data_IF_126937384707
#
_entry.id   IF_126937384707
#
_cell.length_a   1.000
_cell.length_b   1.000
_cell.length_c   1.000
_cell.angle_alpha   90.00
_cell.angle_beta   90.00
_cell.angle_gamma   90.00
#
_symmetry.space_group_name_H-M   'P 1'
#
loop_
_entity.id
_entity.type
_entity.pdbx_description
1 polymer ?
#
# COMPACT_ATOMS: atom_id res chain seq x y z
N UNK A 1 10.10 -3.13 13.11
CA UNK A 1 8.92 -3.21 12.60
C UNK A 1 8.89 -3.58 11.14
N UNK A 2 7.98 -4.51 10.87
CA UNK A 2 8.18 -4.91 9.18
C UNK A 2 6.47 -4.48 8.55
N UNK A 3 6.22 -4.08 7.45
CA UNK A 3 5.52 -3.07 6.82
C UNK A 3 5.29 -4.11 5.57
N UNK A 4 3.90 -4.78 5.49
CA UNK A 4 3.83 -5.65 4.06
C UNK A 4 2.32 -5.45 3.96
N UNK A 5 2.00 -5.75 2.59
CA UNK A 5 0.43 -6.57 2.51
C UNK A 5 0.31 -7.78 3.09
N UNK A 6 -0.82 -7.99 3.17
CA UNK A 6 -1.56 -9.01 3.75
C UNK A 6 -1.65 -10.46 3.28
N UNK A 7 -1.26 -10.23 1.34
CA UNK A 7 -1.44 -11.26 0.89
C UNK A 7 -0.13 -12.08 0.39
N UNK A 8 1.42 -11.46 1.19
CA UNK A 8 2.11 -12.28 1.22
C UNK A 8 3.04 -12.90 2.39
N UNK A 9 1.88 -12.90 3.18
CA UNK A 9 2.27 -13.38 4.37
C UNK A 9 2.93 -14.79 4.81
N UNK A 10 1.97 -15.55 4.00
CA UNK A 10 2.46 -16.98 3.92
C UNK A 10 4.42 -17.16 2.73
N UNK A 11 3.90 -16.44 1.89
CA UNK A 11 4.96 -16.69 1.03
C UNK A 11 6.75 -15.59 1.46
N UNK A 12 6.40 -14.78 2.22
CA UNK A 12 7.61 -13.68 2.48
C UNK A 12 7.64 -13.66 4.23
N UNK A 13 6.44 -13.19 4.71
CA UNK A 13 7.05 -13.23 6.28
C UNK A 13 7.37 -14.45 7.21
N UNK A 14 6.13 -15.43 6.93
CA UNK A 14 6.52 -16.76 7.60
C UNK A 14 7.86 -17.22 6.94
N UNK A 15 8.16 -17.43 5.79
CA UNK A 15 9.31 -17.23 5.47
C UNK A 15 10.77 -16.77 6.37
N UNK A 16 10.92 -16.01 6.18
CA UNK A 16 11.79 -15.13 7.14
C UNK A 16 11.70 -15.46 8.56
N UNK A 17 10.39 -15.74 9.20
CA UNK A 17 10.25 -16.09 10.58
C UNK A 17 11.25 -17.48 10.74
N UNK A 18 11.14 -18.63 9.83
CA UNK A 18 11.21 -19.79 9.71
C UNK A 18 12.87 -19.86 9.21
N UNK A 19 13.49 -19.02 8.55
CA UNK A 19 15.49 -18.95 8.25
C UNK A 19 15.71 -18.32 9.05
N UNK A 20 15.01 -16.77 9.80
CA UNK A 20 15.73 -16.36 11.19
C UNK A 20 15.83 -17.84 11.96
N UNK A 21 14.41 -18.38 12.36
CA UNK A 21 14.71 -19.32 13.61
C UNK A 21 15.78 -20.75 13.57
N UNK A 22 15.82 -21.00 11.77
CA UNK A 22 16.93 -21.98 11.45
C UNK A 22 18.31 -21.38 11.94
N UNK A 23 18.72 -20.45 11.31
CA UNK A 23 20.10 -19.76 11.26
C UNK A 23 20.26 -19.12 12.32
N UNK A 24 19.46 -18.29 13.52
CA UNK A 24 20.21 -17.64 13.96
C UNK A 24 19.21 -17.64 15.75
N UNK A 25 17.86 -18.53 15.82
CA UNK A 25 17.41 -18.96 16.76
C UNK A 25 16.55 -17.20 17.24
N UNK A 26 16.35 -16.33 16.63
CA UNK A 26 15.85 -15.45 16.94
C UNK A 26 14.93 -15.06 15.85
N UNK A 27 13.68 -14.05 16.33
CA UNK A 27 12.35 -13.34 15.39
C UNK A 27 13.28 -12.73 14.53
N UNK A 28 13.31 -12.31 13.80
CA UNK A 28 13.61 -11.10 12.67
C UNK A 28 12.92 -10.01 13.04
N UNK A 29 11.84 -9.65 13.38
CA UNK A 29 10.94 -8.49 13.42
C UNK A 29 10.23 -8.37 14.73
N UNK A 30 10.14 -7.63 15.67
CA UNK A 30 9.30 -7.24 16.87
C UNK A 30 7.71 -7.20 16.44
N UNK A 31 7.79 -6.10 15.60
CA UNK A 31 6.41 -5.37 14.73
C UNK A 31 6.16 -6.18 13.59
N UNK A 32 4.90 -6.46 13.42
CA UNK A 32 4.14 -6.33 11.94
C UNK A 32 3.26 -5.89 11.79
N UNK A 33 3.32 -4.79 11.09
CA UNK A 33 1.68 -4.07 10.01
C UNK A 33 1.21 -4.26 9.02
N UNK A 34 0.00 -4.81 8.95
CA UNK A 34 -0.24 -5.65 7.95
C UNK A 34 -1.44 -4.43 6.98
N UNK A 35 -0.66 -3.99 6.06
CA UNK A 35 -2.01 -2.96 5.36
C UNK A 35 -2.95 -3.87 4.06
N UNK A 36 -4.10 -3.22 3.90
CA UNK A 36 -4.79 -4.07 2.91
C UNK A 36 -3.72 -3.71 1.52
N UNK A 37 -4.64 -4.07 0.08
CA UNK A 37 -4.30 -3.88 -1.23
C UNK A 37 -4.87 -2.53 -1.81
N UNK A 38 -3.96 -2.11 -3.12
CA UNK A 38 -4.75 -1.31 -3.85
C UNK A 38 -5.36 -2.25 -4.70
N UNK A 39 -6.98 -1.62 -4.95
CA UNK A 39 -7.72 -2.31 -5.90
C UNK A 39 -8.21 -1.33 -7.51
N UNK A 40 -8.16 -1.65 -8.07
CA UNK A 40 -8.79 -1.17 -9.16
C UNK A 40 -10.03 -0.25 -9.40
N UNK A 41 -10.32 0.28 -9.88
CA UNK A 41 -11.99 0.89 -9.80
C UNK A 41 -12.94 -0.14 -9.97
N UNK A 42 -13.12 -1.24 -10.53
CA UNK A 42 -13.81 -2.19 -9.98
C UNK A 42 -13.49 -3.16 -9.32
N UNK A 43 -13.02 -2.63 -8.20
CA UNK A 43 -12.66 -3.55 -6.59
C UNK A 43 -11.98 -4.64 -6.87
N UNK A 44 -11.18 -4.87 -8.32
CA UNK A 44 -10.26 -6.05 -8.42
C UNK A 44 -8.47 -5.85 -8.38
N UNK A 45 -7.77 -6.69 -7.54
CA UNK A 45 -6.42 -6.34 -7.29
C UNK A 45 -5.86 -5.88 -8.31
N UNK A 46 -4.91 -4.85 -8.02
CA UNK A 46 -3.64 -4.51 -9.51
C UNK A 46 -2.90 -5.53 -9.52
N UNK A 47 -2.80 -6.09 -10.79
CA UNK A 47 -1.57 -6.78 -11.17
C UNK A 47 -1.56 -6.38 -12.35
N UNK A 48 -0.08 -7.11 -12.79
CA UNK A 48 0.36 -7.06 -14.37
C UNK A 48 -0.15 -8.14 -14.80
N UNK A 49 -0.61 -8.99 -15.02
CA UNK A 49 -1.38 -9.95 -15.83
C UNK A 49 -3.21 -9.42 -16.12
N UNK A 50 -3.37 -9.05 -15.16
CA UNK A 50 -4.82 -8.45 -15.08
C UNK A 50 -4.56 -6.86 -16.24
N UNK A 51 -3.39 -5.87 -16.14
CA UNK A 51 -3.13 -4.64 -17.32
C UNK A 51 -4.14 -4.04 -16.30
N UNK A 52 -4.27 -3.82 -15.16
CA UNK A 52 -5.10 -2.98 -14.52
C UNK A 52 -4.44 -2.09 -13.27
N UNK A 53 -2.77 -2.40 -13.39
CA UNK A 53 -2.15 -1.45 -12.71
C UNK A 53 -2.59 0.53 -12.73
N UNK A 54 -2.49 0.88 -11.97
CA UNK A 54 -2.22 2.41 -12.20
C UNK A 54 -0.85 2.90 -11.43
N UNK A 55 0.28 3.49 -13.10
CA UNK A 55 1.24 3.80 -12.93
C UNK A 55 1.71 5.34 -11.87
N UNK A 56 1.92 5.26 -10.91
CA UNK A 56 2.18 6.11 -10.06
C UNK A 56 2.76 7.21 -10.16
N UNK A 57 4.10 6.92 -10.67
CA UNK A 57 4.80 7.91 -11.80
C UNK A 57 3.60 9.42 -12.54
N UNK A 58 2.63 8.96 -12.91
CA UNK A 58 1.52 9.50 -13.94
C UNK A 58 0.68 10.38 -12.97
N UNK A 59 0.53 10.02 -11.84
CA UNK A 59 -0.34 10.39 -10.67
C UNK A 59 0.25 11.72 -9.92
N UNK A 60 1.54 11.17 -9.71
CA UNK A 60 2.58 11.94 -9.66
C UNK A 60 2.78 13.84 -10.31
N UNK A 61 3.06 13.15 -11.33
CA UNK A 61 3.33 14.24 -12.43
C UNK A 61 1.98 14.96 -12.47
N UNK A 62 0.66 14.44 -12.01
CA UNK A 62 -0.65 15.06 -12.34
C UNK A 62 -1.23 15.97 -11.24
N UNK A 63 -0.66 15.30 -9.99
CA UNK A 63 -1.22 15.84 -8.75
C UNK A 63 -0.16 16.07 -7.57
N UNK A 64 1.10 15.73 -8.11
CA UNK A 64 1.74 16.01 -7.22
C UNK A 64 1.70 14.15 -6.07
N UNK A 65 3.30 14.38 -5.30
CA UNK A 65 3.44 13.08 -4.71
C UNK A 65 3.00 13.54 -3.16
N UNK A 66 2.86 14.44 -2.51
CA UNK A 66 1.91 14.29 -1.30
C UNK A 66 0.60 14.63 -1.37
N UNK A 67 0.27 14.68 -2.61
CA UNK A 67 -1.42 13.87 -2.86
C UNK A 67 -1.68 12.45 -2.83
N UNK A 68 -0.53 12.06 -3.59
CA UNK A 68 -0.53 10.60 -3.61
C UNK A 68 -0.40 10.17 -2.16
N UNK A 69 0.93 10.54 -1.52
CA UNK A 69 0.85 9.95 -0.34
C UNK A 69 -0.44 10.16 0.63
N UNK A 70 -0.82 11.07 0.87
CA UNK A 70 -2.35 11.58 1.66
C UNK A 70 -2.85 10.64 0.92
N UNK A 71 -3.86 10.65 -0.28
CA UNK A 71 -4.68 9.38 -0.66
C UNK A 71 -4.61 8.43 0.28
N UNK A 72 -3.25 7.25 -0.14
CA UNK A 72 -3.10 6.29 0.31
C UNK A 72 -2.96 6.26 1.87
N UNK A 73 -2.51 6.91 2.52
CA UNK A 73 -2.46 7.04 4.49
C UNK A 73 -3.95 7.72 5.00
N UNK A 74 -4.82 8.34 4.32
CA UNK A 74 -6.12 8.62 4.57
C UNK A 74 -6.98 8.16 4.43
N UNK A 75 -7.29 7.38 3.76
CA UNK A 75 -8.92 7.24 3.04
C UNK A 75 -8.77 5.52 3.53
N UNK A 76 -8.40 4.77 4.48
CA UNK A 76 -8.28 3.04 5.29
C UNK A 76 -8.18 3.35 6.58
N UNK A 77 -8.79 2.20 7.04
CA UNK A 77 -8.14 1.31 8.28
C UNK A 77 -7.43 1.00 7.79
N UNK A 78 -6.40 0.82 8.97
CA UNK A 78 -4.87 -0.31 8.97
C UNK A 78 -5.85 -1.63 8.58
N UNK A 79 -5.13 -2.41 7.80
CA UNK A 79 -5.38 -3.67 7.18
C UNK A 79 -6.98 -3.66 5.84
N UNK A 80 -7.47 -2.93 5.63
CA UNK A 80 -8.73 -2.62 4.99
C UNK A 80 -7.67 -1.92 3.47
N UNK A 81 -8.37 -3.13 2.30
CA UNK A 81 -8.13 -2.58 0.67
C UNK A 81 -8.67 -1.24 0.87
N UNK A 82 -8.05 -0.87 -0.02
CA UNK A 82 -8.49 1.18 -0.78
C UNK A 82 -8.87 0.92 -2.59
N UNK A 83 -9.53 1.15 -2.36
CA UNK A 83 -10.17 1.41 -3.76
C UNK A 83 -9.95 2.48 -4.63
N UNK A 84 -9.25 2.58 -5.80
CA UNK A 84 -8.34 3.21 -6.88
C UNK A 84 -9.48 4.31 -6.91
N UNK A 85 -9.45 5.57 -6.24
CA UNK A 85 -10.41 6.53 -6.76
C UNK A 85 -9.96 8.03 -7.12
N UNK A 86 -9.92 8.43 -8.52
CA UNK A 86 -9.32 9.75 -8.78
C UNK A 86 -10.01 11.26 -8.32
N UNK A 87 -11.17 11.14 -7.59
CA UNK A 87 -11.95 12.39 -7.07
C UNK A 87 -11.57 11.82 -5.52
N UNK A 88 -10.76 10.81 -4.72
CA UNK A 88 -10.27 11.35 -3.38
C UNK A 88 -8.86 12.24 -3.73
N UNK A 89 -8.32 11.54 -5.11
CA UNK A 89 -6.64 11.97 -5.31
C UNK A 89 -7.06 13.60 -5.21
N UNK A 90 -8.31 14.00 -5.93
CA UNK A 90 -8.47 15.71 -6.25
C UNK A 90 -8.77 16.18 -4.93
N UNK A 91 -9.54 15.29 -4.07
CA UNK A 91 -9.70 16.05 -2.69
C UNK A 91 -8.14 16.12 -2.04
N UNK A 92 -7.57 15.10 -1.96
CA UNK A 92 -5.91 15.40 -1.46
C UNK A 92 -5.87 16.07 -1.73
N UNK A 93 -5.34 16.89 -2.97
CA UNK A 93 -4.48 17.78 -3.79
C UNK A 93 -5.50 19.02 -3.39
N UNK A 94 -6.63 19.03 -3.27
CA UNK A 94 -6.69 20.43 -2.93
C UNK A 94 -6.64 21.08 -1.68
N UNK A 95 -7.12 19.59 -1.18
CA UNK A 95 -6.85 20.18 0.71
C UNK A 95 -5.29 20.94 0.76
N UNK A 96 -4.53 19.98 0.26
CA UNK A 96 -2.65 20.23 0.28
C UNK A 96 -2.46 21.61 -0.44
N UNK A 97 -3.29 21.89 -1.59
CA UNK A 97 -3.08 23.53 -2.16
C UNK A 97 -3.46 24.21 -1.23
N UNK A 98 -4.57 24.08 0.08
CA UNK A 98 -5.25 25.12 0.88
C UNK A 98 -4.36 25.54 1.68
N UNK A 99 -3.44 23.79 2.36
CA UNK A 99 -2.34 24.04 3.14
C UNK A 99 -0.99 25.43 2.64
N UNK A 100 -0.63 25.38 1.40
CA UNK A 100 -0.03 26.07 0.91
C UNK A 100 0.41 26.33 -0.71
#
# INVERSE_FOLDING_TARGET
MLVTAYDIVFFWVLRMIFMSWLLKKSIPFHDLLLHGLILDEHNRKMSKSLNNGVDPIQIIDQYGADALRLFLTSNTSPGEDVSYNVEKINAAASFLNKLW
#
